data_IF_959470262560
#
_entry.id   IF_959470262560
#
_cell.length_a   1.000
_cell.length_b   1.000
_cell.length_c   1.000
_cell.angle_alpha   90.00
_cell.angle_beta   90.00
_cell.angle_gamma   90.00
#
_symmetry.space_group_name_H-M   'P 1'
#
loop_
_entity.id
_entity.type
_entity.pdbx_description
1 polymer ?
#
# COMPACT_ATOMS: atom_id res chain seq x y z
N UNK A 1 -40.51 -26.12 -31.53
CA UNK A 1 -39.07 -25.06 -31.35
C UNK A 1 -39.24 -24.59 -30.27
N UNK A 2 -37.96 -25.38 -29.93
CA UNK A 2 -37.54 -24.15 -28.28
C UNK A 2 -36.64 -23.69 -28.50
N UNK A 3 -36.68 -22.28 -28.19
CA UNK A 3 -35.36 -21.93 -28.17
C UNK A 3 -34.70 -21.80 -26.75
N UNK A 4 -33.67 -21.92 -27.05
CA UNK A 4 -33.00 -21.90 -25.81
C UNK A 4 -32.05 -21.03 -25.50
N UNK A 5 -32.05 -20.05 -24.79
CA UNK A 5 -31.02 -19.00 -24.60
C UNK A 5 -30.52 -19.09 -23.34
N UNK A 6 -29.33 -19.67 -23.65
CA UNK A 6 -28.49 -19.57 -22.03
C UNK A 6 -27.20 -18.77 -22.45
N UNK A 7 -27.39 -17.68 -23.02
CA UNK A 7 -26.74 -16.74 -23.32
C UNK A 7 -26.38 -15.66 -22.46
N UNK A 8 -25.23 -15.88 -21.52
CA UNK A 8 -25.20 -14.44 -20.92
C UNK A 8 -24.92 -13.75 -19.33
N UNK A 9 -24.74 -15.50 -18.69
CA UNK A 9 -24.60 -15.53 -17.87
C UNK A 9 -22.91 -15.07 -16.97
N UNK A 10 -22.06 -15.35 -18.07
CA UNK A 10 -20.58 -15.52 -17.88
C UNK A 10 -20.23 -14.36 -17.55
N UNK A 11 -20.65 -13.53 -17.50
CA UNK A 11 -19.95 -12.06 -17.82
C UNK A 11 -19.45 -11.56 -16.29
N UNK A 12 -20.56 -11.52 -15.50
CA UNK A 12 -20.48 -10.86 -14.47
C UNK A 12 -19.24 -10.94 -13.30
N UNK A 13 -18.60 -12.50 -13.52
CA UNK A 13 -17.63 -12.83 -12.76
C UNK A 13 -16.45 -12.14 -13.02
N UNK A 14 -15.81 -12.26 -14.17
CA UNK A 14 -14.49 -11.65 -14.38
C UNK A 14 -14.12 -10.02 -13.98
N UNK A 15 -14.92 -9.19 -13.84
CA UNK A 15 -14.45 -8.13 -13.64
C UNK A 15 -13.80 -8.20 -11.26
N UNK A 16 -14.42 -8.78 -10.86
CA UNK A 16 -14.28 -9.01 -9.64
C UNK A 16 -11.99 -9.80 -9.94
N UNK A 17 -12.00 -10.28 -10.52
CA UNK A 17 -10.19 -10.81 -10.62
C UNK A 17 -9.79 -9.52 -11.34
N UNK A 18 -9.87 -8.94 -11.38
CA UNK A 18 -8.84 -7.59 -12.58
C UNK A 18 -8.94 -6.54 -11.32
N UNK A 19 -9.05 -6.99 -9.91
CA UNK A 19 -8.89 -5.82 -9.17
C UNK A 19 -7.52 -5.63 -8.72
N UNK A 20 -6.82 -4.60 -9.31
CA UNK A 20 -5.19 -5.01 -8.93
C UNK A 20 -4.88 -4.58 -7.39
N UNK A 21 -3.41 -4.44 -7.14
CA UNK A 21 -3.26 -4.62 -5.45
C UNK A 21 -3.07 -2.97 -5.29
N UNK A 22 -2.92 -2.06 -6.32
CA UNK A 22 -3.23 -0.79 -5.67
C UNK A 22 -4.70 0.13 -5.71
N UNK A 23 -5.63 -0.94 -6.26
CA UNK A 23 -6.80 -0.55 -5.58
C UNK A 23 -7.31 -1.10 -4.46
N UNK A 24 -7.08 -1.96 -3.89
CA UNK A 24 -6.60 -3.02 -3.11
C UNK A 24 -6.25 -1.81 -1.50
N UNK A 25 -5.63 -1.31 -1.99
CA UNK A 25 -4.87 -0.05 -0.96
C UNK A 25 -5.38 1.36 -0.78
N UNK A 26 -6.12 1.37 -1.31
CA UNK A 26 -6.64 2.97 -1.85
C UNK A 26 -7.33 3.17 -0.73
N UNK A 27 -7.61 4.30 0.00
CA UNK A 27 -8.21 4.52 1.49
C UNK A 27 -8.25 3.80 2.54
N UNK A 28 -7.06 2.57 2.51
CA UNK A 28 -7.48 2.09 3.59
C UNK A 28 -6.32 2.62 4.56
N UNK A 29 -6.44 2.00 5.89
CA UNK A 29 -5.54 2.05 7.05
C UNK A 29 -5.06 0.56 7.06
N UNK A 30 -3.59 1.03 7.24
CA UNK A 30 -2.66 -0.33 7.37
C UNK A 30 -1.92 -0.03 8.28
N UNK A 31 -1.90 -1.53 9.61
CA UNK A 31 -0.93 -1.32 10.62
C UNK A 31 -0.15 -2.63 10.70
N UNK A 32 0.81 -2.43 11.29
CA UNK A 32 1.88 -3.53 11.13
C UNK A 32 1.60 -4.67 11.97
N UNK A 33 1.74 -5.96 11.15
CA UNK A 33 1.68 -7.05 12.26
C UNK A 33 2.98 -7.28 13.08
N UNK A 34 3.16 -6.22 13.55
CA UNK A 34 4.49 -6.49 14.85
C UNK A 34 3.87 -6.53 16.45
N UNK A 35 4.90 -7.34 17.07
CA UNK A 35 4.50 -7.57 18.07
C UNK A 35 4.42 -6.44 19.45
N UNK A 36 3.76 -5.81 19.56
CA UNK A 36 3.14 -4.47 20.84
C UNK A 36 3.24 -3.42 19.69
N UNK A 37 3.03 -3.72 18.38
CA UNK A 37 2.65 -1.97 17.43
C UNK A 37 1.17 -2.81 17.56
N UNK A 38 0.54 -1.21 17.88
CA UNK A 38 -0.91 -1.04 17.71
C UNK A 38 -1.21 0.13 16.59
N UNK A 39 -0.46 1.20 16.58
CA UNK A 39 -1.12 2.09 15.40
C UNK A 39 0.15 2.22 14.05
N UNK A 40 1.40 1.90 14.13
CA UNK A 40 2.66 1.96 13.28
C UNK A 40 1.90 1.49 11.68
N UNK A 41 2.50 2.17 10.95
CA UNK A 41 2.12 1.56 9.63
C UNK A 41 1.67 2.51 8.65
N UNK A 42 0.86 2.88 7.32
CA UNK A 42 0.60 3.46 6.60
C UNK A 42 -0.91 4.02 6.25
N UNK A 43 -1.56 5.13 5.86
CA UNK A 43 -2.59 5.94 5.59
C UNK A 43 -2.65 5.73 4.04
N UNK A 44 -3.22 5.11 3.43
CA UNK A 44 -3.92 5.71 2.04
C UNK A 44 -4.79 6.66 1.65
N UNK A 45 -4.68 7.63 1.68
CA UNK A 45 -6.07 8.27 1.42
C UNK A 45 -6.97 7.95 -0.06
N UNK A 46 -8.51 8.35 0.07
CA UNK A 46 -8.98 8.28 -0.81
C UNK A 46 -8.99 8.29 -2.46
N UNK A 47 -8.19 9.71 -2.10
CA UNK A 47 -7.52 10.37 -3.71
C UNK A 47 -6.73 9.44 -4.52
N UNK A 48 -5.76 8.04 -3.38
CA UNK A 48 -4.83 7.39 -4.07
C UNK A 48 -3.45 8.29 -4.76
N UNK A 49 -3.51 9.38 -3.86
CA UNK A 49 -2.08 10.65 -4.16
C UNK A 49 -1.45 10.60 -2.81
N UNK A 50 -1.67 10.61 -1.91
CA UNK A 50 -0.84 10.76 -0.55
C UNK A 50 -1.34 9.09 0.52
N UNK A 51 -0.11 9.21 1.15
CA UNK A 51 -0.17 8.43 2.23
C UNK A 51 0.42 9.18 3.35
N UNK A 52 -0.44 8.43 4.99
CA UNK A 52 0.88 9.12 5.97
C UNK A 52 1.48 7.95 6.51
N UNK A 53 2.37 8.32 7.20
CA UNK A 53 2.91 6.98 7.47
C UNK A 53 3.33 6.94 9.25
N UNK A 54 2.73 5.98 9.84
CA UNK A 54 2.64 6.36 11.44
C UNK A 54 3.90 5.51 12.25
N UNK A 55 4.35 6.42 12.54
CA UNK A 55 5.11 5.47 14.07
C UNK A 55 4.95 5.25 15.05
N UNK A 56 5.32 4.35 15.97
CA UNK A 56 4.51 3.70 17.00
C UNK A 56 5.22 4.54 18.35
N UNK A 57 6.57 4.81 18.02
CA UNK A 57 7.15 6.59 19.13
C UNK A 57 6.20 7.29 19.08
N UNK A 58 5.46 7.63 19.84
CA UNK A 58 4.69 8.85 20.07
C UNK A 58 3.26 8.55 19.72
N UNK A 59 2.83 7.34 19.85
CA UNK A 59 1.31 7.03 19.45
C UNK A 59 0.51 7.04 18.25
N UNK A 60 1.15 7.61 16.93
CA UNK A 60 1.03 7.74 15.96
C UNK A 60 0.22 9.08 15.80
N UNK A 61 0.93 10.15 16.61
CA UNK A 61 0.31 11.44 16.87
C UNK A 61 0.57 12.33 15.61
N UNK A 62 2.00 12.66 14.98
CA UNK A 62 2.35 13.02 14.22
C UNK A 62 2.74 12.40 12.52
N UNK A 63 2.21 11.76 11.99
CA UNK A 63 2.22 11.23 11.01
C UNK A 63 3.24 11.82 9.83
N UNK A 64 4.15 11.32 9.45
CA UNK A 64 4.95 11.71 8.00
C UNK A 64 3.60 11.57 6.99
N UNK A 65 3.68 13.02 6.61
CA UNK A 65 3.12 12.99 4.91
C UNK A 65 3.79 12.67 3.83
N UNK A 66 2.98 11.57 3.36
CA UNK A 66 4.11 11.07 1.96
C UNK A 66 3.15 11.37 0.54
N UNK A 67 3.40 11.76 -0.71
CA UNK A 67 2.92 11.32 -1.54
C UNK A 67 2.86 10.00 -2.52
N UNK A 68 2.61 9.31 -3.03
CA UNK A 68 2.60 7.96 -3.27
C UNK A 68 2.58 7.96 -5.10
N UNK A 69 3.43 7.42 -5.49
CA UNK A 69 3.59 7.33 -6.92
C UNK A 69 3.89 5.62 -7.34
N UNK A 70 2.75 5.22 -8.17
CA UNK A 70 2.71 3.63 -8.50
C UNK A 70 3.60 3.46 -9.96
N UNK A 71 4.28 2.69 -9.67
CA UNK A 71 4.93 2.49 -10.53
C UNK A 71 4.11 1.26 -11.37
N UNK A 72 3.70 0.34 -11.56
CA UNK A 72 2.96 -0.36 -11.59
C UNK A 72 1.77 -1.35 -10.74
N UNK A 73 1.16 -1.68 -11.23
CA UNK A 73 -0.01 -2.21 -10.42
C UNK A 73 0.07 -2.50 -9.10
N UNK A 74 1.34 -3.12 -8.79
CA UNK A 74 1.90 -3.99 -7.67
C UNK A 74 3.20 -2.92 -7.07
N UNK A 75 3.74 -2.02 -7.44
CA UNK A 75 5.08 -1.71 -6.92
C UNK A 75 4.96 0.05 -6.89
N UNK A 76 4.85 0.54 -5.98
CA UNK A 76 5.12 1.87 -5.20
C UNK A 76 6.09 2.66 -4.68
N UNK A 77 6.12 4.31 -4.96
CA UNK A 77 7.31 4.83 -4.25
C UNK A 77 6.17 5.73 -3.49
N UNK A 78 6.88 5.49 -1.98
CA UNK A 78 6.73 6.23 -1.17
C UNK A 78 7.68 8.03 -0.71
N UNK A 79 6.97 8.72 -1.35
CA UNK A 79 8.20 10.41 -1.63
C UNK A 79 7.78 11.13 -0.17
N UNK A 80 8.74 12.21 0.82
CA UNK A 80 7.99 12.91 1.75
C UNK A 80 7.88 14.05 0.89
N UNK A 81 6.97 14.52 1.93
CA UNK A 81 6.14 16.24 1.25
C UNK A 81 6.67 17.16 1.76
N UNK A 82 6.91 17.41 2.72
CA UNK A 82 7.62 18.35 3.83
C UNK A 82 9.38 18.00 3.50
N UNK A 83 9.17 19.57 2.82
CA UNK A 83 11.13 19.41 2.72
C UNK A 83 11.29 20.38 4.30
N UNK A 84 12.54 19.45 4.98
CA UNK A 84 13.14 20.12 6.14
C UNK A 84 13.97 21.49 5.63
N UNK A 85 14.92 20.92 5.04
CA UNK A 85 15.73 22.14 4.46
C UNK A 85 15.93 22.15 2.66
N UNK A 86 16.75 22.99 2.11
CA UNK A 86 16.51 23.12 1.00
C UNK A 86 17.57 22.53 0.43
N UNK A 87 18.68 22.18 0.73
CA UNK A 87 19.63 20.92 0.04
C UNK A 87 19.36 19.53 0.03
N UNK A 88 18.50 18.97 1.21
CA UNK A 88 18.30 17.52 1.23
C UNK A 88 17.15 17.46 0.15
N UNK A 89 17.57 16.27 -0.38
CA UNK A 89 16.95 15.62 -1.34
C UNK A 89 15.46 14.62 0.08
N UNK A 90 14.13 14.55 -0.89
CA UNK A 90 13.30 13.99 -0.26
C UNK A 90 13.12 12.43 0.26
N UNK A 91 13.22 11.87 1.20
CA UNK A 91 13.60 10.89 1.53
C UNK A 91 12.23 9.87 0.84
N UNK A 92 12.51 8.76 0.45
CA UNK A 92 11.69 7.82 -0.73
C UNK A 92 11.72 6.37 -0.07
N UNK A 93 11.16 5.88 -0.38
CA UNK A 93 10.77 4.53 -0.19
C UNK A 93 10.15 3.41 -0.91
N UNK A 94 10.41 2.41 -1.16
CA UNK A 94 10.15 1.80 -2.65
C UNK A 94 9.20 0.25 -1.66
N UNK A 95 8.24 0.03 -2.15
CA UNK A 95 7.52 -0.51 -1.99
C UNK A 95 7.08 -1.74 -3.09
N UNK A 96 7.12 -3.13 -2.65
CA UNK A 96 6.22 -3.92 -3.44
C UNK A 96 5.23 -4.82 -2.86
N UNK A 97 3.63 -5.00 -3.72
CA UNK A 97 2.68 -5.38 -2.95
C UNK A 97 3.07 -6.99 -3.18
N UNK A 98 3.26 -7.99 -1.96
CA UNK A 98 3.73 -9.22 -1.98
C UNK A 98 2.31 -10.09 -2.19
N UNK A 99 1.61 -9.90 -1.47
CA UNK A 99 0.08 -10.35 -1.11
C UNK A 99 -0.87 -9.38 -0.64
N UNK A 100 -2.18 -9.69 -0.94
CA UNK A 100 -3.22 -8.59 -0.41
C UNK A 100 -4.52 -9.72 -0.52
N UNK A 101 -5.12 -9.85 0.38
CA UNK A 101 -6.57 -10.35 0.96
C UNK A 101 -7.34 -8.90 1.06
N UNK A 102 -8.90 -9.37 2.02
CA UNK A 102 -9.93 -8.63 2.62
C UNK A 102 -8.94 -7.89 3.53
N UNK A 103 -8.40 -8.23 4.09
CA UNK A 103 -8.13 -8.36 6.09
C UNK A 103 -6.70 -7.68 6.31
N UNK A 104 -5.55 -8.37 5.18
CA UNK A 104 -4.10 -8.37 5.35
C UNK A 104 -3.54 -7.89 3.93
N UNK A 105 -2.49 -7.97 3.98
CA UNK A 105 -1.63 -7.20 3.25
C UNK A 105 -0.22 -7.40 3.39
N UNK A 106 0.86 -8.07 2.68
CA UNK A 106 2.06 -8.36 3.16
C UNK A 106 2.82 -7.43 1.87
N UNK A 107 3.89 -6.61 2.44
CA UNK A 107 4.79 -5.39 1.99
C UNK A 107 5.54 -6.24 1.57
N UNK A 108 6.92 -5.78 0.52
CA UNK A 108 7.97 -5.68 0.70
C UNK A 108 8.58 -4.19 0.30
N UNK A 109 9.83 -3.97 1.37
CA UNK A 109 9.99 -2.84 1.37
C UNK A 109 11.86 -2.88 0.62
N UNK A 110 11.59 -2.54 -0.16
CA UNK A 110 12.74 -2.77 -1.28
C UNK A 110 14.16 -2.07 -0.89
N UNK A 111 15.16 -2.20 -0.39
CA UNK A 111 16.51 -1.44 0.11
C UNK A 111 16.71 -0.84 -1.01
N UNK A 112 17.26 0.22 -0.75
CA UNK A 112 17.52 1.66 -1.13
C UNK A 112 18.55 2.35 -0.72
N UNK A 113 18.89 1.94 0.33
CA UNK A 113 19.84 2.36 0.91
C UNK A 113 21.77 2.10 0.89
N UNK A 114 22.56 2.24 1.76
CA UNK A 114 23.89 2.03 1.34
C UNK A 114 24.49 0.35 1.57
N UNK A 115 24.79 -0.22 0.39
CA UNK A 115 25.77 -1.37 0.93
C UNK A 115 24.18 -2.56 0.05
N UNK A 116 24.17 -3.86 0.38
CA UNK A 116 23.68 -5.09 0.15
C UNK A 116 22.95 -5.63 1.01
N UNK A 117 22.23 -4.43 1.88
CA UNK A 117 21.43 -5.13 2.74
C UNK A 117 20.30 -5.61 1.81
N UNK A 118 19.37 -6.54 2.82
CA UNK A 118 18.35 -7.54 2.08
C UNK A 118 17.12 -6.56 2.27
N UNK A 119 15.91 -6.85 1.01
CA UNK A 119 14.50 -6.66 1.17
C UNK A 119 13.90 -7.08 2.54
N UNK A 120 12.90 -6.29 3.31
CA UNK A 120 12.32 -6.72 4.25
C UNK A 120 10.71 -6.39 3.81
N UNK A 121 10.54 -7.96 4.15
CA UNK A 121 9.01 -8.24 4.12
C UNK A 121 8.02 -8.06 5.51
N UNK A 122 7.22 -7.19 5.52
CA UNK A 122 6.26 -7.07 6.54
C UNK A 122 4.53 -7.59 6.48
N UNK A 123 3.95 -8.03 7.48
CA UNK A 123 2.69 -7.77 6.99
C UNK A 123 2.07 -7.00 7.81
N UNK A 124 0.74 -6.16 7.16
CA UNK A 124 -0.09 -5.44 7.79
C UNK A 124 -1.68 -5.81 7.85
N UNK A 125 -2.46 -5.67 8.84
CA UNK A 125 -3.92 -5.61 9.05
C UNK A 125 -4.11 -3.86 8.52
N UNK A 126 -5.35 -4.19 7.63
CA UNK A 126 -6.94 -3.17 7.52
C UNK A 126 -7.10 -3.18 8.49
N UNK A 127 -7.40 -2.04 9.11
CA UNK A 127 -8.09 -0.98 9.87
C UNK A 127 -9.40 -0.14 9.52
#
# INVERSE_FOLDING_TARGET
>A
MKKIFLAGLCLSLSSLACAGAKESLIGKRLVMDIPDVQCAGLSFSKNGKDVAMYAELGQCQDPMPLRVRWLDDKTFILIEKVRLNETSPPRSFLYKVKSVNQDYVQLTEIWTGWGDSKDDTLGYYFR
#
